data_IF_196493903966
#
_entry.id   IF_196493903966
#
_cell.length_a   1.000
_cell.length_b   1.000
_cell.length_c   1.000
_cell.angle_alpha   90.00
_cell.angle_beta   90.00
_cell.angle_gamma   90.00
#
_symmetry.space_group_name_H-M   'P 1'
#
loop_
_entity.id
_entity.type
_entity.pdbx_description
1 polymer ?
#
# COMPACT_ATOMS: atom_id res chain seq x y z
N UNK A 1 11.94 38.52 17.46
CA UNK A 1 10.89 37.55 16.79
C UNK A 1 9.64 38.46 16.21
N UNK A 2 9.57 38.56 14.58
CA UNK A 2 8.45 39.59 14.09
C UNK A 2 7.42 38.46 14.53
N UNK A 3 6.43 39.30 14.56
CA UNK A 3 4.58 38.94 15.10
C UNK A 3 4.65 37.75 13.77
N UNK A 4 4.46 38.14 12.66
CA UNK A 4 4.82 36.77 11.52
C UNK A 4 4.88 35.10 11.75
N UNK A 5 6.53 35.19 12.45
CA UNK A 5 7.24 34.20 12.86
C UNK A 5 6.63 33.82 14.14
N UNK A 6 5.72 34.31 15.18
CA UNK A 6 5.65 34.24 16.50
C UNK A 6 3.84 33.04 15.83
N UNK A 7 3.17 33.61 14.74
CA UNK A 7 1.82 33.34 14.11
C UNK A 7 2.32 32.12 13.63
N UNK A 8 3.48 31.94 12.88
CA UNK A 8 3.99 30.53 12.20
C UNK A 8 4.37 29.70 12.50
N UNK A 9 5.22 29.78 14.07
CA UNK A 9 5.45 28.56 15.18
C UNK A 9 4.29 28.14 16.18
N UNK A 10 3.31 29.08 16.21
CA UNK A 10 2.41 28.87 16.94
C UNK A 10 1.06 27.80 16.16
N UNK A 11 1.00 27.99 14.87
CA UNK A 11 0.34 27.62 13.66
C UNK A 11 0.72 26.00 13.93
N UNK A 12 2.15 25.57 13.42
CA UNK A 12 2.92 24.56 13.16
C UNK A 12 3.19 23.75 14.53
N UNK A 13 3.03 24.38 15.65
CA UNK A 13 3.17 23.62 16.97
C UNK A 13 1.75 22.82 17.06
N UNK A 14 0.21 23.82 16.64
CA UNK A 14 -0.69 23.89 16.65
C UNK A 14 -0.94 22.12 15.66
N UNK A 15 -0.72 21.96 15.07
CA UNK A 15 -0.49 21.26 13.58
C UNK A 15 0.20 19.99 14.01
N UNK A 16 1.50 19.98 14.66
CA UNK A 16 1.96 18.99 15.61
C UNK A 16 1.40 17.90 16.24
N UNK A 17 0.52 19.15 17.47
CA UNK A 17 -0.44 18.46 18.37
C UNK A 17 -1.19 17.93 18.17
N UNK A 18 -1.91 18.32 16.97
CA UNK A 18 -3.29 18.02 16.39
C UNK A 18 -3.25 16.22 15.54
N UNK A 19 -1.83 16.44 15.16
CA UNK A 19 -1.29 15.39 14.35
C UNK A 19 -0.79 13.86 15.52
N UNK A 20 -0.31 14.46 16.93
CA UNK A 20 0.45 13.63 17.88
C UNK A 20 -0.94 13.03 18.48
N UNK A 21 -2.23 13.83 18.55
CA UNK A 21 -3.42 13.05 19.05
C UNK A 21 -3.89 11.95 17.94
N UNK A 22 -3.87 12.42 16.66
CA UNK A 22 -4.49 11.19 15.54
C UNK A 22 -3.89 10.13 15.58
N UNK A 23 -2.52 10.26 15.50
CA UNK A 23 -1.31 9.01 15.69
C UNK A 23 -1.53 8.36 17.19
N UNK A 24 -2.15 8.95 18.12
CA UNK A 24 -2.28 8.12 19.91
C UNK A 24 -3.10 7.40 19.15
N UNK A 25 -4.06 8.09 18.83
CA UNK A 25 -5.68 7.11 18.56
C UNK A 25 -6.06 6.28 17.55
N UNK A 26 -5.64 6.27 16.41
CA UNK A 26 -4.83 5.46 15.57
C UNK A 26 -4.15 4.39 16.10
N UNK A 27 -3.61 4.38 16.50
CA UNK A 27 -2.23 4.08 17.28
C UNK A 27 -0.60 4.05 15.70
N UNK A 28 0.42 3.96 16.99
CA UNK A 28 1.32 4.48 15.72
C UNK A 28 1.70 3.09 14.65
N UNK A 29 1.44 2.04 15.69
CA UNK A 29 2.03 0.49 14.25
C UNK A 29 0.31 1.01 13.08
N UNK A 30 -0.82 0.72 13.27
CA UNK A 30 -1.69 1.25 12.55
C UNK A 30 -1.38 2.14 11.20
N UNK A 31 -0.97 3.29 11.88
CA UNK A 31 -0.47 4.66 10.83
C UNK A 31 0.51 4.05 9.95
N UNK A 32 1.84 3.57 10.61
CA UNK A 32 3.20 2.89 9.74
C UNK A 32 2.09 1.88 8.79
N UNK A 33 1.88 0.55 8.90
CA UNK A 33 0.80 -0.03 8.33
C UNK A 33 0.30 0.70 7.48
N UNK A 34 -0.88 1.51 7.62
CA UNK A 34 -1.58 2.56 6.58
C UNK A 34 -0.27 2.68 5.79
N UNK A 35 0.52 3.75 6.13
CA UNK A 35 1.57 4.37 5.09
C UNK A 35 2.18 2.99 4.01
N UNK A 36 2.80 2.10 5.02
CA UNK A 36 3.86 1.24 3.90
C UNK A 36 2.43 0.38 3.28
N UNK A 37 1.40 -0.42 3.81
CA UNK A 37 0.69 -0.58 2.80
C UNK A 37 -0.63 -0.35 1.66
N UNK A 38 -0.75 0.87 2.27
CA UNK A 38 -2.53 1.31 1.75
C UNK A 38 -1.78 2.38 0.60
N UNK A 39 -0.72 2.19 -0.29
CA UNK A 39 -0.83 2.52 -1.24
C UNK A 39 -1.04 2.09 -2.36
N UNK A 40 -2.25 2.77 -3.22
CA UNK A 40 -3.18 1.40 -3.85
C UNK A 40 -2.84 2.59 -5.25
N UNK A 41 -1.89 2.51 -5.77
CA UNK A 41 -1.79 2.98 -7.42
C UNK A 41 -2.45 1.85 -8.65
N UNK A 42 -2.70 2.60 -9.21
CA UNK A 42 -3.83 1.86 -10.64
C UNK A 42 -2.13 1.60 -11.18
N UNK A 43 -2.56 0.56 -12.02
CA UNK A 43 -1.67 -0.33 -12.72
C UNK A 43 -1.06 -0.14 -13.72
N UNK A 44 -0.03 -0.67 -14.61
CA UNK A 44 0.34 0.20 -15.65
C UNK A 44 -0.22 -0.89 -17.09
N UNK A 45 -0.87 -1.96 -16.14
CA UNK A 45 -1.43 -3.08 -17.55
C UNK A 45 -2.60 -2.65 -18.54
N UNK A 46 -2.26 -2.53 -19.73
CA UNK A 46 -3.53 -2.26 -20.59
C UNK A 46 -3.80 -3.46 -21.50
N UNK A 47 -5.07 -3.52 -21.82
CA UNK A 47 -5.56 -4.64 -22.30
C UNK A 47 -4.72 -5.12 -23.68
N UNK A 48 -4.23 -5.92 -24.02
CA UNK A 48 -3.96 -7.01 -25.05
C UNK A 48 -2.04 -6.76 -24.73
N UNK A 49 -2.06 -6.04 -23.66
CA UNK A 49 -0.61 -6.31 -22.73
C UNK A 49 -0.20 -7.85 -22.38
N UNK A 50 0.80 -8.64 -22.47
CA UNK A 50 1.66 -9.20 -22.47
C UNK A 50 1.50 -9.22 -20.80
N UNK A 51 1.33 -10.77 -19.85
CA UNK A 51 0.35 -10.84 -18.92
C UNK A 51 1.97 -10.69 -17.62
N UNK A 52 2.57 -10.39 -16.91
CA UNK A 52 4.10 -10.13 -16.49
C UNK A 52 4.69 -11.40 -15.85
N UNK A 53 4.86 -12.79 -16.35
CA UNK A 53 5.80 -13.60 -15.23
C UNK A 53 5.89 -13.55 -13.90
N UNK A 54 5.60 -13.45 -13.02
CA UNK A 54 5.09 -13.20 -11.65
C UNK A 54 5.36 -14.72 -11.13
N UNK A 55 6.56 -14.31 -10.32
CA UNK A 55 6.65 -15.42 -9.03
C UNK A 55 6.06 -15.92 -7.66
N UNK A 56 4.90 -16.75 -7.78
CA UNK A 56 4.22 -16.86 -6.85
C UNK A 56 4.63 -17.84 -5.69
N UNK A 57 4.36 -17.38 -4.33
CA UNK A 57 4.62 -18.50 -3.16
C UNK A 57 3.09 -19.49 -3.20
N UNK A 58 2.97 -20.82 -3.30
CA UNK A 58 1.82 -21.61 -2.85
C UNK A 58 1.71 -21.75 -1.52
N UNK A 59 0.21 -21.54 -1.49
CA UNK A 59 -0.26 -21.93 -0.59
C UNK A 59 -0.72 -23.38 0.19
N UNK A 60 0.45 -23.46 1.01
CA UNK A 60 0.67 -24.98 1.57
C UNK A 60 2.55 -25.21 2.12
N UNK A 61 3.05 -25.88 0.77
CA UNK A 61 4.51 -26.00 1.19
C UNK A 61 5.11 -25.33 1.11
N UNK A 62 4.90 -23.32 0.37
CA UNK A 62 5.77 -22.50 -0.31
C UNK A 62 6.53 -22.52 -1.65
N UNK A 63 6.44 -23.31 -2.09
CA UNK A 63 6.73 -23.64 -3.56
C UNK A 63 6.63 -22.62 -3.83
N UNK A 64 7.72 -22.24 -4.56
CA UNK A 64 7.93 -20.88 -6.10
C UNK A 64 7.19 -21.48 -7.18
N UNK A 65 5.77 -20.52 -7.75
CA UNK A 65 5.31 -21.21 -8.97
C UNK A 65 5.75 -20.19 -10.10
N UNK A 66 5.89 -20.03 -10.92
CA UNK A 66 5.91 -18.83 -12.14
C UNK A 66 4.22 -18.98 -13.06
N UNK A 67 3.81 -17.60 -13.03
CA UNK A 67 2.23 -17.34 -13.73
C UNK A 67 2.55 -18.11 -14.78
N UNK A 68 3.63 -17.98 -15.60
CA UNK A 68 3.48 -18.45 -17.28
C UNK A 68 3.49 -20.01 -17.18
N UNK A 69 3.55 -21.18 -16.37
CA UNK A 69 3.44 -22.31 -15.80
C UNK A 69 1.67 -22.61 -16.25
N UNK A 70 1.18 -21.78 -15.28
CA UNK A 70 -0.88 -21.93 -15.56
C UNK A 70 -1.22 -21.09 -16.66
N UNK A 71 -0.58 -20.75 -18.13
CA UNK A 71 -1.07 -20.11 -19.50
C UNK A 71 -0.71 -21.40 -19.93
N UNK A 72 -2.54 -21.25 -20.99
CA UNK A 72 -2.61 -22.63 -21.67
C UNK A 72 -3.47 -22.31 -22.84
N UNK A 73 -4.05 -23.12 -23.36
CA UNK A 73 -4.99 -23.55 -24.33
C UNK A 73 -6.30 -22.26 -24.19
N UNK A 74 -7.03 -22.59 -22.65
CA UNK A 74 -8.05 -22.04 -22.17
C UNK A 74 -7.40 -20.80 -21.35
N UNK A 75 -8.72 -19.67 -21.33
CA UNK A 75 -8.18 -18.32 -20.86
C UNK A 75 -7.85 -18.67 -19.45
N UNK A 76 -6.76 -18.19 -18.67
CA UNK A 76 -6.11 -17.98 -17.37
C UNK A 76 -7.24 -16.62 -16.79
N UNK A 77 -7.86 -17.01 -15.31
CA UNK A 77 -8.26 -15.84 -14.99
C UNK A 77 -7.77 -15.79 -13.41
N UNK A 78 -7.29 -14.41 -13.08
CA UNK A 78 -6.69 -14.32 -11.94
C UNK A 78 -7.59 -13.56 -10.75
N UNK A 79 -7.56 -13.93 -9.57
CA UNK A 79 -8.41 -13.19 -8.35
C UNK A 79 -7.33 -13.09 -7.54
N UNK A 80 -7.40 -10.91 -7.03
CA UNK A 80 -6.58 -10.91 -6.32
C UNK A 80 -7.27 -10.55 -4.88
N UNK A 81 -6.62 -10.84 -3.64
CA UNK A 81 -7.38 -10.85 -2.55
C UNK A 81 -7.06 -11.05 -1.03
N UNK A 82 -7.46 -10.62 -0.71
CA UNK A 82 -7.04 -11.28 1.06
C UNK A 82 -7.94 -11.04 1.86
N UNK A 83 -7.78 -12.39 3.07
CA UNK A 83 -9.05 -12.35 3.92
C UNK A 83 -8.31 -11.42 5.25
N UNK A 84 -9.33 -10.11 5.64
CA UNK A 84 -8.87 -9.51 6.49
C UNK A 84 -9.97 -9.51 7.98
#
# INVERSE_FOLDING_TARGET
>A
MSRTKKVLVSVAALLVAAGAVVVGWIGPRNVIGMLRYDQREEGRLAVGDAAPDVELVSLGEGRREKLSAYIGEKPLVLIFGSFT
#
